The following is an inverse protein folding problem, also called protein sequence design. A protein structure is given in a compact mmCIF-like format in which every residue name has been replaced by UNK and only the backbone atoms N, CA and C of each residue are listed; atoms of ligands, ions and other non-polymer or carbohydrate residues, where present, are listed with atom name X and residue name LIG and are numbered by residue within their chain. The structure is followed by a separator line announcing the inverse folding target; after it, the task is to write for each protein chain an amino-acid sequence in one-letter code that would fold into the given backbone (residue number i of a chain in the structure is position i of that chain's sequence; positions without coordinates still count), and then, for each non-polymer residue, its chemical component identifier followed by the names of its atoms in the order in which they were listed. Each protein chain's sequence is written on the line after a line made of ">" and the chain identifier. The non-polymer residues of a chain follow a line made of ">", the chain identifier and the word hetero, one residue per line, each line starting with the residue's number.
data_IF_518479629843
#
_entry.id   IF_518479629843
#
_cell.length_a   1.000
_cell.length_b   1.000
_cell.length_c   1.000
_cell.angle_alpha   90.00
_cell.angle_beta   90.00
_cell.angle_gamma   90.00
#
_symmetry.space_group_name_H-M   'P 1'
#
loop_
_entity.id
_entity.type
_entity.pdbx_description
1 polymer ?
#
# COMPACT_ATOMS: atom_id res chain seq x y z
N UNK A 1 -5.38 0.61 18.14
CA UNK A 1 -5.09 2.30 17.35
C UNK A 1 -4.27 2.98 17.56
N UNK A 2 -3.12 2.53 19.02
CA UNK A 2 -2.00 3.38 19.08
C UNK A 2 -0.96 3.71 18.34
N UNK A 3 -0.65 2.96 17.18
CA UNK A 3 -0.13 3.58 15.37
C UNK A 3 -0.64 4.25 14.51
N UNK A 4 -2.57 4.18 14.75
CA UNK A 4 -2.58 5.08 13.52
C UNK A 4 -2.61 6.51 14.01
N UNK A 5 -2.65 6.87 15.25
CA UNK A 5 -2.48 8.11 15.66
C UNK A 5 -1.34 8.79 15.23
N UNK A 6 -0.03 8.18 14.30
CA UNK A 6 1.09 8.98 14.05
C UNK A 6 0.87 9.56 12.95
N UNK A 7 -0.47 9.22 11.99
CA UNK A 7 -0.78 9.26 10.55
C UNK A 7 -2.10 9.96 11.05
N UNK A 8 -3.02 9.87 11.82
CA UNK A 8 -4.44 10.05 11.67
C UNK A 8 -4.57 11.88 12.66
N UNK A 9 -4.48 12.96 12.14
CA UNK A 9 -4.49 14.18 12.84
C UNK A 9 -5.45 14.65 12.74
N UNK A 10 -6.96 13.99 12.50
CA UNK A 10 -8.35 14.34 12.59
C UNK A 10 -8.92 13.37 13.66
N UNK A 11 -9.98 14.28 14.88
CA UNK A 11 -10.18 13.63 16.02
C UNK A 11 -11.32 12.44 15.89
N UNK A 12 -12.17 12.55 14.45
CA UNK A 12 -13.12 11.65 14.17
C UNK A 12 -11.98 10.46 13.55
N UNK A 13 -11.21 10.43 13.06
CA UNK A 13 -10.15 9.45 12.86
C UNK A 13 -10.30 8.58 13.77
N UNK A 14 -9.35 9.16 14.55
CA UNK A 14 -8.82 8.69 15.72
C UNK A 14 -9.94 7.61 16.71
N UNK A 15 -11.18 8.17 16.54
CA UNK A 15 -12.23 7.70 17.14
C UNK A 15 -13.19 6.58 16.71
N UNK A 16 -13.37 7.00 15.30
CA UNK A 16 -13.77 6.14 14.45
C UNK A 16 -12.98 4.73 13.91
N UNK A 17 -11.03 4.89 13.99
CA UNK A 17 -10.54 3.92 13.42
C UNK A 17 -10.07 3.76 12.06
N UNK A 18 -10.42 5.03 11.10
CA UNK A 18 -10.43 4.36 9.45
C UNK A 18 -9.79 6.43 9.41
N UNK A 19 -8.98 6.00 8.13
CA UNK A 19 -8.78 7.61 7.63
C UNK A 19 -9.67 7.97 6.86
N UNK A 20 -9.62 9.48 6.74
CA UNK A 20 -10.85 10.28 6.71
C UNK A 20 -9.84 11.31 5.31
N UNK A 21 -8.70 11.67 5.59
CA UNK A 21 -8.11 12.69 4.90
C UNK A 21 -6.88 12.02 4.43
N UNK A 22 -6.36 12.67 3.49
CA UNK A 22 -5.06 12.28 3.08
C UNK A 22 -3.66 12.72 4.08
N UNK A 23 -2.87 11.94 4.87
CA UNK A 23 -1.97 12.13 5.33
C UNK A 23 -0.59 11.90 4.83
N UNK A 24 0.52 12.82 5.13
CA UNK A 24 1.73 12.93 4.55
C UNK A 24 2.62 12.96 5.59
N UNK A 25 4.00 12.03 5.27
CA UNK A 25 5.09 11.85 6.30
C UNK A 25 6.36 11.38 5.21
N UNK A 26 7.47 11.91 5.48
CA UNK A 26 8.54 12.07 5.23
C UNK A 26 9.14 10.80 5.66
N UNK A 27 9.95 9.77 4.63
CA UNK A 27 11.20 8.51 5.37
C UNK A 27 11.94 8.60 4.55
N UNK A 28 13.13 8.39 4.63
CA UNK A 28 14.33 7.68 3.95
C UNK A 28 14.88 6.68 3.66
N UNK A 29 14.65 6.13 2.66
CA UNK A 29 15.59 4.69 2.46
C UNK A 29 17.37 5.01 1.96
N UNK A 30 18.35 3.80 2.10
CA UNK A 30 19.38 4.35 1.05
C UNK A 30 19.62 5.21 -0.12
N UNK A 31 18.34 4.52 -0.81
CA UNK A 31 18.45 4.80 -1.95
C UNK A 31 17.83 6.37 -2.35
N UNK A 32 16.65 6.56 -1.69
CA UNK A 32 15.62 7.71 -2.01
C UNK A 32 15.31 8.10 -0.68
N UNK A 33 14.35 9.34 -1.00
CA UNK A 33 13.40 10.37 -0.01
C UNK A 33 12.28 9.86 -0.59
N UNK A 34 11.47 9.34 0.42
CA UNK A 34 10.19 9.23 -0.08
C UNK A 34 9.05 10.03 0.50
N UNK A 35 7.88 10.39 0.37
CA UNK A 35 6.80 11.14 0.77
C UNK A 35 5.65 9.99 0.84
N UNK A 36 5.33 9.56 2.37
CA UNK A 36 4.15 8.81 2.09
C UNK A 36 2.94 9.26 2.34
N UNK A 37 2.18 8.62 1.72
CA UNK A 37 0.81 9.50 1.18
C UNK A 37 0.01 8.51 1.66
N UNK A 38 -0.32 8.54 2.73
CA UNK A 38 -1.79 7.84 3.56
C UNK A 38 -3.30 8.15 3.34
N UNK A 39 -3.58 7.08 2.28
CA UNK A 39 -4.51 7.64 1.76
C UNK A 39 -5.82 6.31 2.47
N UNK A 40 -7.43 7.24 2.19
CA UNK A 40 -7.89 6.50 2.99
C UNK A 40 -8.88 5.60 2.03
N UNK A 41 -9.37 4.30 3.20
CA UNK A 41 -9.12 3.13 2.56
C UNK A 41 -10.67 2.54 2.50
N UNK A 42 -11.24 3.37 2.91
CA UNK A 42 -13.03 3.32 3.15
C UNK A 42 -13.87 4.37 1.34
N UNK A 43 -14.56 3.86 1.29
CA UNK A 43 -15.30 3.82 0.15
C UNK A 43 -15.79 5.09 0.08
N UNK A 44 -16.49 5.74 1.23
CA UNK A 44 -16.79 7.15 1.05
C UNK A 44 -16.26 8.08 1.18
N UNK A 45 -14.76 7.92 1.34
CA UNK A 45 -13.55 8.64 1.26
C UNK A 45 -12.82 8.70 -0.25
N UNK A 46 -13.58 8.15 -0.94
CA UNK A 46 -12.89 7.56 -2.36
C UNK A 46 -12.16 8.78 -2.90
N UNK A 47 -13.12 9.89 -3.25
CA UNK A 47 -12.25 11.30 -3.93
C UNK A 47 -10.84 11.84 -2.87
N UNK A 48 -10.64 11.48 -1.82
CA UNK A 48 -9.64 11.71 -1.13
C UNK A 48 -8.33 10.80 -1.76
N UNK A 49 -8.91 9.32 -1.62
CA UNK A 49 -8.12 7.99 -2.16
C UNK A 49 -7.55 8.53 -3.75
N UNK A 50 -8.30 9.38 -4.72
CA UNK A 50 -8.11 9.13 -5.61
C UNK A 50 -7.51 9.73 -5.97
N UNK A 51 -7.44 11.68 -5.31
CA UNK A 51 -6.24 12.57 -5.25
C UNK A 51 -5.11 11.87 -4.71
N UNK A 52 -5.24 11.58 -3.59
CA UNK A 52 -3.31 10.60 -3.43
C UNK A 52 -2.70 10.12 -3.78
N UNK A 53 -3.68 9.16 -4.46
CA UNK A 53 -3.15 7.99 -5.53
C UNK A 53 -2.59 8.73 -7.08
N UNK A 54 -3.57 9.95 -7.73
CA UNK A 54 -2.99 10.37 -8.60
C UNK A 54 -1.05 11.67 -8.30
N UNK A 55 -1.17 11.52 -7.04
CA UNK A 55 0.27 11.86 -6.88
C UNK A 55 1.28 11.05 -6.67
N UNK A 56 0.85 9.79 -6.72
CA UNK A 56 1.73 8.04 -6.17
C UNK A 56 2.55 8.06 -7.50
N UNK A 57 4.06 8.15 -7.11
CA UNK A 57 4.76 7.71 -8.55
C UNK A 57 4.74 5.56 -8.29
N UNK A 58 4.39 5.51 -7.02
CA UNK A 58 4.58 3.68 -6.63
C UNK A 58 3.40 3.60 -5.59
N UNK A 59 2.88 2.48 -5.34
CA UNK A 59 1.85 1.99 -3.99
C UNK A 59 2.48 0.87 -3.32
N UNK A 60 1.88 1.10 -2.09
CA UNK A 60 2.31 -0.48 -1.05
C UNK A 60 0.67 -0.90 -1.38
N UNK A 61 -0.13 -1.77 -1.37
CA UNK A 61 -1.42 -2.72 -1.56
C UNK A 61 -1.09 -3.17 -0.48
N UNK A 62 -2.23 -3.00 0.43
CA UNK A 62 -2.39 -4.02 2.06
C UNK A 62 -3.72 -5.02 1.89
N UNK A 63 -3.04 -6.11 1.87
CA UNK A 63 -3.73 -6.98 2.14
C UNK A 63 -3.81 -7.78 3.33
N UNK A 64 -4.60 -8.45 3.96
CA UNK A 64 -4.77 -8.98 5.18
C UNK A 64 -4.04 -10.43 5.50
N UNK A 65 -3.45 -11.16 5.84
CA UNK A 65 -3.30 -12.27 6.22
C UNK A 65 -4.19 -13.58 6.86
N UNK A 66 -5.64 -12.82 7.64
CA UNK A 66 -6.13 -13.18 8.27
C UNK A 66 -7.60 -14.10 7.68
N UNK A 67 -7.68 -15.17 7.80
CA UNK A 67 -8.55 -16.20 7.04
C UNK A 67 -10.50 -15.40 6.57
N UNK A 68 -10.79 -14.90 5.39
CA UNK A 68 -11.80 -14.76 5.35
C UNK A 68 -11.48 -12.80 4.91
N UNK A 69 -10.49 -12.35 5.31
CA UNK A 69 -10.78 -10.47 5.35
C UNK A 69 -10.27 -10.13 4.21
N UNK A 70 -9.24 -11.03 3.32
CA UNK A 70 -8.47 -11.00 1.89
C UNK A 70 -9.55 -11.09 0.73
N UNK A 71 -10.58 -12.30 1.22
CA UNK A 71 -11.76 -12.56 0.03
C UNK A 71 -12.55 -11.66 0.19
N UNK A 72 -13.20 -11.16 1.25
CA UNK A 72 -13.73 -9.93 1.31
C UNK A 72 -13.25 -8.46 0.46
N UNK A 73 -12.11 -8.48 0.62
CA UNK A 73 -11.31 -7.25 0.36
C UNK A 73 -11.14 -7.15 -1.55
N UNK A 74 -11.39 -8.69 -1.85
CA UNK A 74 -10.66 -8.52 -3.16
C UNK A 74 -11.84 -8.88 -4.21
N UNK A 75 -13.31 -9.22 -3.23
CA UNK A 75 -14.58 -9.43 -3.97
C UNK A 75 -15.18 -8.42 -4.61
N UNK A 76 -16.21 -8.81 -5.64
CA UNK A 76 -16.59 -7.72 -6.16
C UNK A 76 -17.24 -6.84 -5.38
N UNK A 77 -16.48 -5.59 -5.13
CA UNK A 77 -17.10 -4.06 -4.61
C UNK A 77 -16.27 -4.58 -3.24
N UNK A 78 -15.01 -5.43 -3.12
CA UNK A 78 -14.34 -5.36 -2.39
C UNK A 78 -13.27 -3.81 -2.34
N UNK A 79 -12.64 -3.23 -1.33
CA UNK A 79 -11.97 -2.05 -1.07
C UNK A 79 -10.60 -2.08 -1.72
N UNK A 80 -10.06 -3.31 -1.60
CA UNK A 80 -8.62 -3.97 -2.38
C UNK A 80 -9.09 -4.05 -3.61
N UNK A 81 -9.73 -4.59 -4.17
CA UNK A 81 -9.86 -4.61 -5.47
C UNK A 81 -10.09 -3.09 -6.50
N UNK A 82 -11.30 -2.09 -5.75
CA UNK A 82 -11.48 -0.94 -6.30
C UNK A 82 -10.07 0.28 -6.04
N UNK A 83 -9.42 -0.39 -5.13
CA UNK A 83 -8.02 0.23 -5.08
C UNK A 83 -6.89 -0.15 -6.22
N UNK A 84 -7.08 -1.20 -6.24
CA UNK A 84 -5.85 -1.70 -7.12
C UNK A 84 -6.34 -1.33 -8.53
N UNK A 85 -7.43 -1.25 -9.22
CA UNK A 85 -7.94 -0.90 -10.22
C UNK A 85 -7.94 0.60 -10.39
N UNK A 86 -7.91 1.37 -9.22
CA UNK A 86 -7.83 2.83 -9.49
C UNK A 86 -6.23 3.94 -9.83
N UNK A 87 -5.46 2.35 -9.11
CA UNK A 87 -3.82 2.96 -9.00
C UNK A 87 -3.85 2.68 -10.30
N UNK A 88 -3.87 1.43 -11.02
CA UNK A 88 -3.94 1.33 -12.50
C UNK A 88 -4.09 2.09 -12.92
N UNK A 89 -5.56 3.11 -13.07
CA UNK A 89 -6.31 3.74 -14.13
C UNK A 89 -5.58 4.92 -13.79
N UNK A 90 -5.13 5.25 -12.56
CA UNK A 90 -4.22 6.40 -12.64
C UNK A 90 -2.88 7.07 -12.56
N UNK A 91 -2.18 5.38 -13.76
CA UNK A 91 -0.89 5.65 -14.32
C UNK A 91 0.31 4.86 -13.13
N UNK A 92 -0.27 4.36 -11.59
CA UNK A 92 1.04 3.94 -10.86
C UNK A 92 1.43 2.92 -11.11
N UNK A 93 2.51 2.59 -12.11
CA UNK A 93 3.36 1.43 -12.37
C UNK A 93 3.62 0.74 -11.77
N UNK A 94 4.16 0.92 -10.63
CA UNK A 94 4.74 -0.34 -9.61
C UNK A 94 4.38 -0.38 -8.45
N UNK A 95 4.01 -1.15 -8.24
CA UNK A 95 3.23 -1.69 -6.72
C UNK A 95 4.40 -2.79 -5.96
N UNK A 96 3.82 -2.83 -4.48
CA UNK A 96 4.45 -3.78 -3.88
C UNK A 96 3.03 -4.49 -3.43
N UNK A 97 3.08 -5.89 -2.56
CA UNK A 97 1.60 -6.04 -1.78
C UNK A 97 2.41 -6.47 -0.12
N UNK A 98 2.35 -5.92 0.44
CA UNK A 98 2.28 -6.05 1.79
C UNK A 98 1.25 -6.97 2.67
N UNK A 99 1.31 -8.38 2.84
CA UNK A 99 0.29 -9.24 3.49
C UNK A 99 0.48 -9.04 5.07
N UNK A 100 -0.10 -8.07 5.34
CA UNK A 100 -0.16 -7.86 7.04
C UNK A 100 -0.99 -8.33 7.72
N UNK A 101 -1.34 -8.50 9.00
CA UNK A 101 -1.39 -8.71 10.28
C UNK A 101 -1.32 -10.46 10.48
N UNK A 102 0.19 -10.82 9.90
CA UNK A 102 0.94 -11.90 10.04
C UNK A 102 0.44 -12.41 11.28
N UNK A 103 0.55 -11.81 12.18
CA UNK A 103 0.46 -12.04 13.82
C UNK A 103 -0.61 -12.60 14.41
N UNK A 104 -2.15 -12.22 13.50
CA UNK A 104 -3.26 -12.66 14.03
C UNK A 104 -2.95 -13.75 13.05
N UNK A 105 -2.51 -14.41 12.13
CA UNK A 105 -2.20 -16.05 11.76
C UNK A 105 -1.40 -16.87 12.06
N UNK A 106 -0.71 -16.43 13.47
CA UNK A 106 0.42 -17.19 13.82
C UNK A 106 1.32 -17.61 13.06
N UNK A 107 1.73 -16.16 12.22
CA UNK A 107 3.13 -16.06 11.23
C UNK A 107 2.94 -17.22 10.24
N UNK A 108 1.88 -18.01 9.83
CA UNK A 108 1.68 -19.52 9.36
C UNK A 108 2.32 -18.71 7.41
N UNK A 109 2.83 -19.63 6.93
CA UNK A 109 3.92 -19.75 5.84
C UNK A 109 2.17 -20.21 4.80
N UNK A 110 1.24 -20.96 5.29
CA UNK A 110 0.16 -21.29 4.23
C UNK A 110 -0.53 -20.33 4.32
N UNK A 111 -0.59 -19.55 5.42
CA UNK A 111 -2.10 -17.94 5.51
C UNK A 111 -1.49 -17.34 4.55
N UNK A 112 0.13 -16.82 4.57
CA UNK A 112 0.80 -15.66 4.06
C UNK A 112 0.41 -16.78 2.57
N UNK A 113 0.72 -17.69 2.02
CA UNK A 113 0.71 -18.31 0.58
C UNK A 113 -0.38 -18.21 0.18
N UNK A 114 -2.07 -19.01 0.61
CA UNK A 114 -2.99 -18.31 0.83
C UNK A 114 -3.53 -17.07 0.21
N UNK A 115 -2.98 -15.77 0.62
CA UNK A 115 -2.98 -14.41 0.45
C UNK A 115 -2.31 -14.02 -0.68
N UNK A 116 -1.37 -14.57 -0.71
CA UNK A 116 -0.42 -14.35 -2.11
C UNK A 116 -0.90 -14.94 -3.28
N UNK A 117 -1.39 -15.90 -3.23
CA UNK A 117 -2.26 -16.46 -4.52
C UNK A 117 -3.45 -15.63 -4.54
N UNK A 118 -4.47 -14.98 -3.95
CA UNK A 118 -5.87 -14.61 -4.38
C UNK A 118 -5.02 -12.93 -4.78
N UNK A 119 -3.67 -12.44 -4.08
CA UNK A 119 -3.59 -11.33 -4.40
C UNK A 119 -2.49 -11.12 -5.62
N UNK A 120 -1.91 -12.32 -6.41
CA UNK A 120 -1.73 -12.84 -7.37
C UNK A 120 -2.90 -12.59 -8.94
N UNK A 121 -3.80 -13.13 -8.07
CA UNK A 121 -5.03 -13.22 -9.18
C UNK A 121 -5.92 -11.65 -9.31
N UNK A 122 -5.67 -10.89 -7.98
CA UNK A 122 -6.24 -9.49 -8.01
C UNK A 122 -5.27 -8.60 -8.76
N UNK A 123 -4.21 -8.64 -8.80
CA UNK A 123 -2.93 -7.93 -9.23
C UNK A 123 -3.15 -8.23 -11.15
N UNK A 124 -3.25 -9.67 -10.88
CA UNK A 124 -3.00 -9.61 -12.67
C UNK A 124 -4.47 -9.28 -13.15
N UNK A 125 -5.48 -9.36 -12.89
CA UNK A 125 -6.81 -8.90 -13.34
C UNK A 125 -7.06 -7.23 -13.43
N UNK A 126 -6.19 -6.66 -12.50
CA UNK A 126 -6.21 -5.32 -12.78
C UNK A 126 -5.04 -4.77 -13.85
N UNK A 127 -4.23 -6.34 -14.69
CA UNK A 127 -3.50 -5.32 -15.87
C UNK A 127 -1.60 -4.97 -15.29
N UNK A 128 -1.82 -5.24 -13.87
CA UNK A 128 -0.13 -5.77 -13.62
C UNK A 128 0.89 -7.03 -14.02
N UNK A 129 1.87 -6.89 -13.95
CA UNK A 129 2.12 -8.12 -13.81
C UNK A 129 2.77 -9.08 -13.19
N UNK A 130 1.91 -9.61 -12.39
CA UNK A 130 2.09 -10.15 -11.03
C UNK A 130 3.14 -11.01 -10.81
N UNK A 131 3.79 -11.65 -11.49
CA UNK A 131 4.83 -12.31 -11.46
C UNK A 131 6.10 -11.19 -10.92
N UNK A 132 6.30 -9.81 -11.44
CA UNK A 132 7.03 -8.72 -10.79
C UNK A 132 6.88 -8.61 -10.00
N UNK A 133 5.53 -8.27 -9.28
CA UNK A 133 5.14 -7.81 -8.16
C UNK A 133 5.08 -8.71 -6.71
N UNK A 134 6.27 -7.59 -6.35
CA UNK A 134 6.64 -8.13 -4.65
C UNK A 134 5.52 -8.62 -3.50
N UNK A 135 5.61 -9.60 -3.16
CA UNK A 135 4.83 -9.75 -2.10
C UNK A 135 5.40 -9.80 -0.60
N UNK A 136 5.20 -9.38 0.54
CA UNK A 136 5.35 -9.28 1.64
C UNK A 136 4.88 -9.72 2.93
N UNK A 137 5.74 -10.43 3.48
CA UNK A 137 4.92 -10.82 4.56
C UNK A 137 5.24 -10.08 5.69
N UNK A 138 4.20 -9.41 6.28
CA UNK A 138 4.35 -8.40 7.49
C UNK A 138 3.35 -7.74 8.62
N UNK A 139 3.89 -7.49 10.29
CA UNK A 139 3.19 -7.60 11.00
C UNK A 139 3.29 -6.27 11.14
N UNK A 140 2.91 -4.98 10.86
CA UNK A 140 2.83 -3.68 11.20
C UNK A 140 2.43 -3.93 12.68
N UNK A 141 1.37 -4.66 13.37
CA UNK A 141 1.26 -4.23 14.88
C UNK A 141 2.97 -4.70 15.76
N UNK A 142 3.71 -5.99 15.31
CA UNK A 142 4.89 -6.70 15.67
C UNK A 142 5.51 -5.57 15.43
N UNK A 143 6.12 -5.41 13.77
CA UNK A 143 7.43 -4.73 13.56
C UNK A 143 7.82 -5.49 12.69
N UNK A 144 7.43 -6.97 12.58
CA UNK A 144 7.68 -8.49 11.49
C UNK A 144 7.95 -7.93 10.13
N UNK A 145 9.16 -7.89 9.57
CA UNK A 145 9.49 -7.64 8.07
C UNK A 145 9.08 -6.06 7.69
N UNK A 146 9.11 -5.04 8.40
CA UNK A 146 8.66 -3.79 7.94
C UNK A 146 10.30 -3.20 7.77
N UNK A 147 10.78 -3.76 8.74
CA UNK A 147 12.65 -2.36 8.78
C UNK A 147 13.67 -3.86 8.86
N UNK A 148 13.66 -4.56 9.67
CA UNK A 148 14.29 -5.73 9.89
C UNK A 148 13.47 -6.70 9.79
N UNK A 149 14.45 -8.24 9.45
CA UNK A 149 13.64 -9.44 9.18
C UNK A 149 13.33 -9.45 10.18
N UNK A 150 12.26 -10.84 10.02
CA UNK A 150 11.03 -11.08 11.09
C UNK A 150 11.65 -12.78 12.04
N UNK A 151 12.55 -12.66 13.00
CA UNK A 151 12.46 -13.92 13.58
C UNK A 151 10.97 -15.09 13.84
N UNK A 152 10.15 -14.52 13.58
CA UNK A 152 8.94 -15.13 13.52
C UNK A 152 8.32 -15.63 12.51
N UNK A 153 8.98 -15.22 11.13
CA UNK A 153 8.92 -16.32 10.20
C UNK A 153 10.25 -16.47 9.10
N UNK A 154 10.97 -16.75 9.85
CA UNK A 154 12.42 -17.76 9.76
C UNK A 154 12.18 -18.67 8.05
N UNK A 155 10.97 -18.66 7.43
CA UNK A 155 10.26 -19.37 6.19
C UNK A 155 10.31 -18.53 5.27
N UNK A 156 10.77 -16.92 5.57
CA UNK A 156 10.52 -16.02 4.55
C UNK A 156 12.14 -15.42 4.25
N UNK A 157 12.49 -15.76 2.91
CA UNK A 157 14.04 -15.28 2.92
C UNK A 157 14.07 -14.33 2.12
N UNK A 158 12.86 -13.40 1.58
CA UNK A 158 12.76 -12.22 0.90
C UNK A 158 13.17 -10.83 1.61
N UNK A 159 13.24 -9.56 0.85
CA UNK A 159 13.35 -8.75 1.54
C UNK A 159 12.28 -7.65 2.42
N UNK A 160 12.52 -6.99 3.33
CA UNK A 160 11.92 -6.74 4.35
C UNK A 160 11.00 -5.29 3.85
N UNK A 161 10.06 -4.85 3.86
CA UNK A 161 9.12 -3.53 3.30
C UNK A 161 10.64 -2.50 3.03
N UNK A 162 10.90 -2.08 3.74
CA UNK A 162 11.81 -1.61 3.68
C UNK A 162 12.92 -1.51 2.61
N UNK A 163 13.58 -2.23 2.71
CA UNK A 163 14.47 -3.31 1.62
C UNK A 163 13.60 -3.04 0.13
N UNK A 164 12.88 -3.55 0.11
CA UNK A 164 11.90 -3.50 -1.15
C UNK A 164 11.08 -1.79 -1.82
N UNK A 165 11.38 -1.28 -1.07
CA UNK A 165 11.26 0.83 -1.37
C UNK A 165 12.55 0.60 -2.42
N UNK A 166 13.28 0.43 -2.00
CA UNK A 166 14.82 0.51 -3.20
C UNK A 166 14.87 -0.45 -3.81
N UNK A 167 13.93 -1.01 -5.10
CA UNK A 167 13.89 -1.52 -5.76
C UNK A 167 12.73 -0.92 -7.12
N UNK A 168 12.16 0.28 -6.49
CA UNK A 168 11.40 1.04 -7.28
C UNK A 168 12.36 2.03 -8.08
N UNK A 169 11.90 1.97 -9.40
CA UNK A 169 12.45 3.01 -10.26
C UNK A 169 12.16 4.26 -10.09
N UNK A 170 12.58 5.03 -9.74
CA UNK A 170 12.37 6.66 -9.90
C UNK A 170 11.75 6.98 -11.44
N UNK A 171 10.69 7.70 -11.74
CA UNK A 171 9.89 8.28 -12.73
C UNK A 171 11.18 9.01 -13.59
N UNK A 172 11.01 8.47 -14.99
CA UNK A 172 12.21 9.62 -15.66
C UNK A 172 11.31 11.24 -15.67
N UNK A 173 11.96 12.15 -15.16
CA UNK A 173 11.66 13.60 -15.51
C UNK A 173 12.02 14.00 -16.82
N UNK A 174 10.80 14.83 -17.42
CA UNK A 174 10.71 15.18 -19.04
C UNK A 174 11.48 16.23 -18.38
N UNK A 175 12.67 16.79 -18.37
CA UNK A 175 13.10 17.79 -18.37
C UNK A 175 13.69 18.75 -19.51
N UNK A 176 13.53 18.03 -20.58
CA UNK A 176 13.86 18.56 -22.04
C UNK A 176 12.33 19.04 -22.96
N UNK A 177 11.20 18.57 -21.73
CA UNK A 177 10.18 19.02 -22.51
C UNK A 177 9.61 20.81 -22.07
N UNK A 178 8.68 21.27 -22.64
CA UNK A 178 7.77 22.48 -22.02
C UNK A 178 7.28 22.16 -20.96
N UNK A 179 7.79 23.70 -19.98
CA UNK A 179 6.76 23.39 -19.06
C UNK A 179 5.48 23.58 -18.85
N UNK A 180 5.09 22.54 -18.13
CA UNK A 180 3.40 21.91 -18.08
C UNK A 180 3.23 22.26 -16.41
N UNK A 181 2.05 23.18 -16.00
CA UNK A 181 1.55 23.04 -14.59
C UNK A 181 0.10 22.77 -15.19
N UNK A 182 -0.52 21.68 -14.78
CA UNK A 182 -1.96 21.59 -13.91
C UNK A 182 -1.97 22.54 -13.41
N UNK A 183 -3.37 23.37 -13.52
CA UNK A 183 -4.00 23.89 -12.42
C UNK A 183 -5.23 23.15 -11.94
N UNK A 184 -5.18 22.47 -10.23
CA UNK A 184 -6.47 21.78 -9.98
C UNK A 184 -7.50 22.32 -8.95
N UNK A 185 -7.00 23.55 -8.56
CA UNK A 185 -8.17 24.54 -7.93
C UNK A 185 -7.97 25.91 -7.46
N UNK A 186 -8.66 26.70 -7.80
CA UNK A 186 -8.47 28.07 -7.75
C UNK A 186 -9.06 28.50 -6.18
N UNK A 187 -8.80 29.30 -5.09
CA UNK A 187 -9.52 29.74 -4.05
C UNK A 187 -9.34 31.25 -4.35
N UNK A 188 -10.36 31.63 -3.97
CA UNK A 188 -11.01 33.38 -4.07
C UNK A 188 -10.95 33.77 -2.39
#
# INVERSE_FOLDING_TARGET
>A
FKYAWVMDNIKDERERGITIDLAFQKFDTPKFNYTLIDAPGHRDFIKNMITGASEADCAVLVLSAKPGETDTAIAPGGQAREHAFLLKTLGVGQIIVAVNKMDDSNFSEDAYKAAVEKGKGLIKSCGYKADEVPFIPVSGWMGDNLVKKSENMAWYSGKTLLEAFDDFVAPEKPTGKPLRLPIQDVYS
#
